data_IF_748160369149
#
_entry.id   IF_748160369149
#
_cell.length_a   1.000
_cell.length_b   1.000
_cell.length_c   1.000
_cell.angle_alpha   90.00
_cell.angle_beta   90.00
_cell.angle_gamma   90.00
#
_symmetry.space_group_name_H-M   'P 1'
#
loop_
_entity.id
_entity.type
_entity.pdbx_description
1 polymer ?
#
# COMPACT_ATOMS: atom_id res chain seq x y z
N UNK A 1 -38.55 -22.34 15.37
CA UNK A 1 -37.26 -21.34 15.16
C UNK A 1 -36.80 -21.05 14.04
N UNK A 2 -38.07 -19.59 13.89
CA UNK A 2 -37.02 -18.66 12.40
C UNK A 2 -35.70 -18.21 12.84
N UNK A 3 -34.82 -19.37 12.05
CA UNK A 3 -33.37 -18.31 11.41
C UNK A 3 -33.30 -17.12 10.85
N UNK A 4 -33.41 -16.00 11.32
CA UNK A 4 -34.01 -14.83 10.84
C UNK A 4 -32.14 -14.86 10.28
N UNK A 5 -31.88 -14.79 9.44
CA UNK A 5 -30.51 -14.37 8.49
C UNK A 5 -29.77 -13.48 9.81
N UNK A 6 -28.53 -13.54 10.04
CA UNK A 6 -28.29 -12.86 10.59
C UNK A 6 -27.37 -11.41 10.03
N UNK A 7 -27.86 -11.73 8.60
CA UNK A 7 -27.94 -10.86 7.88
C UNK A 7 -28.61 -9.25 7.54
N UNK A 8 -30.33 -10.02 7.33
CA UNK A 8 -31.56 -9.13 7.78
C UNK A 8 -31.33 -8.99 8.75
N UNK A 9 -31.45 -9.42 10.00
CA UNK A 9 -31.37 -8.98 11.37
C UNK A 9 -30.14 -7.07 11.31
N UNK A 10 -29.21 -7.78 11.36
CA UNK A 10 -28.03 -6.38 10.63
C UNK A 10 -28.44 -5.34 10.10
N UNK A 11 -29.42 -6.00 9.01
CA UNK A 11 -30.06 -4.59 8.07
C UNK A 11 -30.81 -3.98 9.05
N UNK A 12 -31.94 -4.46 9.67
CA UNK A 12 -32.41 -3.87 10.49
C UNK A 12 -32.53 -2.89 11.39
N UNK A 13 -31.75 -3.72 12.42
CA UNK A 13 -30.79 -2.98 13.77
C UNK A 13 -29.62 -1.64 12.87
N UNK A 14 -28.95 -1.27 11.90
CA UNK A 14 -28.50 -0.47 11.06
C UNK A 14 -29.56 0.81 10.73
N UNK A 15 -30.93 -0.12 9.99
CA UNK A 15 -31.72 0.97 10.21
C UNK A 15 -31.83 1.91 10.95
N UNK A 16 -32.58 0.96 12.27
CA UNK A 16 -32.62 1.76 13.31
C UNK A 16 -31.67 2.93 13.56
N UNK A 17 -30.44 2.51 13.71
CA UNK A 17 -29.27 3.48 14.09
C UNK A 17 -29.02 4.31 13.58
N UNK A 18 -29.05 4.55 12.51
CA UNK A 18 -29.28 5.54 11.32
C UNK A 18 -30.17 6.70 11.28
N UNK A 19 -32.45 6.07 11.60
CA UNK A 19 -32.77 6.94 11.77
C UNK A 19 -32.82 7.30 13.26
N UNK A 20 -32.51 6.81 13.88
CA UNK A 20 -32.28 7.08 15.71
C UNK A 20 -31.44 7.77 16.44
N UNK A 21 -30.37 6.87 16.02
CA UNK A 21 -29.06 7.43 17.07
C UNK A 21 -28.04 8.29 16.31
N UNK A 22 -27.65 8.05 14.77
CA UNK A 22 -26.96 9.03 13.70
C UNK A 22 -26.98 9.95 13.65
N UNK A 23 -28.40 11.09 13.53
CA UNK A 23 -28.51 12.52 13.29
C UNK A 23 -28.58 12.44 14.65
N UNK A 24 -28.41 12.24 16.05
CA UNK A 24 -28.33 12.74 17.60
C UNK A 24 -27.12 12.98 17.77
N UNK A 25 -26.18 12.50 16.58
CA UNK A 25 -24.48 12.69 17.30
C UNK A 25 -24.11 11.46 18.01
N UNK A 26 -25.09 10.51 18.48
CA UNK A 26 -24.58 9.17 18.93
C UNK A 26 -24.32 7.67 18.12
N UNK A 27 -22.93 7.93 18.15
CA UNK A 27 -22.07 7.35 17.20
C UNK A 27 -21.68 5.53 18.01
N UNK A 28 -22.70 5.27 18.60
CA UNK A 28 -22.39 4.01 19.29
C UNK A 28 -22.86 2.86 18.44
N UNK A 29 -22.65 2.47 17.12
CA UNK A 29 -21.96 2.07 16.04
C UNK A 29 -22.23 0.09 16.44
N UNK A 30 -21.67 0.13 17.32
CA UNK A 30 -21.35 -1.51 18.09
C UNK A 30 -22.73 -2.18 18.66
N UNK A 31 -23.78 -1.22 18.53
CA UNK A 31 -24.73 -1.74 19.12
C UNK A 31 -25.62 -2.42 17.93
N UNK A 32 -25.34 -1.94 16.75
CA UNK A 32 -25.61 -2.84 15.78
C UNK A 32 -25.43 -4.58 15.67
N UNK A 33 -24.60 -4.61 16.30
CA UNK A 33 -23.84 -6.24 16.41
C UNK A 33 -22.97 -7.06 17.77
N UNK A 34 -23.62 -5.99 18.63
CA UNK A 34 -23.38 -6.62 19.76
C UNK A 34 -24.24 -7.88 20.23
N UNK A 35 -25.48 -7.77 20.00
CA UNK A 35 -26.23 -9.42 20.22
C UNK A 35 -25.99 -10.22 18.82
N UNK A 36 -24.89 -10.10 18.08
CA UNK A 36 -24.31 -11.00 17.05
C UNK A 36 -24.19 -11.80 18.06
N UNK A 37 -23.91 -13.08 18.21
CA UNK A 37 -23.52 -14.68 19.02
C UNK A 37 -22.38 -14.78 18.90
N UNK A 38 -21.83 -15.14 17.44
CA UNK A 38 -20.55 -15.79 17.06
C UNK A 38 -19.60 -14.79 17.54
N UNK A 39 -18.65 -15.35 17.76
CA UNK A 39 -17.14 -14.71 18.34
C UNK A 39 -15.97 -15.00 17.81
N UNK A 40 -14.58 -14.90 17.27
CA UNK A 40 -13.73 -15.19 16.71
C UNK A 40 -12.65 -14.88 17.66
N UNK A 41 -11.97 -15.41 18.86
CA UNK A 41 -10.88 -15.39 19.52
C UNK A 41 -11.66 -14.29 20.18
N UNK A 42 -13.20 -14.06 20.81
CA UNK A 42 -13.76 -13.32 21.81
C UNK A 42 -14.01 -11.95 21.05
N UNK A 43 -13.82 -12.07 19.97
CA UNK A 43 -13.96 -10.62 18.83
C UNK A 43 -15.43 -10.79 18.09
N UNK A 44 -16.04 -10.19 17.87
CA UNK A 44 -16.66 -9.89 16.55
C UNK A 44 -16.09 -10.05 15.37
N UNK A 45 -16.77 -11.34 14.28
CA UNK A 45 -15.68 -10.80 13.44
C UNK A 45 -16.05 -10.05 12.36
N UNK A 46 -14.66 -9.71 11.32
CA UNK A 46 -14.62 -9.00 10.48
C UNK A 46 -15.67 -8.54 9.85
N UNK A 47 -16.16 -9.89 8.90
CA UNK A 47 -16.91 -10.21 8.19
C UNK A 47 -18.64 -9.30 8.67
N UNK A 48 -18.79 -9.23 9.89
CA UNK A 48 -20.22 -8.98 10.71
C UNK A 48 -19.77 -7.10 10.06
N UNK A 49 -18.46 -6.51 10.63
CA UNK A 49 -18.26 -5.20 10.83
C UNK A 49 -18.31 -5.04 9.14
N UNK A 50 -17.53 -5.80 8.29
CA UNK A 50 -17.54 -4.71 6.72
C UNK A 50 -19.06 -4.84 6.31
N UNK A 51 -19.84 -6.41 6.66
CA UNK A 51 -21.47 -6.10 6.33
C UNK A 51 -21.62 -4.93 6.71
N UNK A 52 -22.55 -4.56 8.06
CA UNK A 52 -22.91 -3.46 8.92
C UNK A 52 -22.26 -2.19 8.09
N UNK A 53 -20.63 -1.87 8.00
CA UNK A 53 -20.23 -0.82 6.95
C UNK A 53 -20.57 -0.34 5.78
N UNK A 54 -21.05 -1.81 5.15
CA UNK A 54 -21.19 -1.54 3.97
C UNK A 54 -22.88 -1.21 3.77
N UNK A 55 -23.52 -1.69 4.83
CA UNK A 55 -25.00 -1.87 4.59
C UNK A 55 -25.24 -0.31 5.27
N UNK A 56 -24.32 0.57 6.32
CA UNK A 56 -24.55 1.84 6.33
C UNK A 56 -24.12 2.48 5.25
N UNK A 57 -23.51 2.57 4.35
CA UNK A 57 -22.85 3.07 3.02
C UNK A 57 -24.30 3.16 2.09
N UNK A 58 -25.32 1.85 1.77
CA UNK A 58 -25.83 1.77 0.99
C UNK A 58 -27.15 2.34 1.73
N UNK A 59 -27.62 2.72 3.20
CA UNK A 59 -28.67 3.09 2.90
C UNK A 59 -28.79 4.55 3.42
N UNK A 60 -27.46 5.27 3.92
CA UNK A 60 -27.00 6.43 3.83
C UNK A 60 -27.55 7.33 2.12
N UNK A 61 -27.28 6.21 1.30
CA UNK A 61 -27.44 6.96 -0.74
C UNK A 61 -27.00 8.56 -0.93
N UNK A 62 -26.98 9.49 -0.99
CA UNK A 62 -26.68 10.34 -1.69
C UNK A 62 -26.39 11.34 -0.21
N UNK A 63 -26.50 10.97 1.04
CA UNK A 63 -26.51 11.56 2.19
C UNK A 63 -25.57 11.40 3.04
N UNK A 64 -24.72 10.74 2.40
CA UNK A 64 -23.12 10.15 3.26
C UNK A 64 -21.68 11.17 3.46
N UNK A 65 -22.19 12.43 2.95
CA UNK A 65 -21.59 13.63 2.81
C UNK A 65 -21.87 14.51 4.06
N UNK A 66 -22.86 13.93 4.80
CA UNK A 66 -23.49 14.86 5.85
C UNK A 66 -23.03 14.28 7.02
N UNK A 67 -22.28 12.94 7.00
CA UNK A 67 -21.90 12.64 8.12
C UNK A 67 -20.34 12.19 8.34
N UNK A 68 -19.65 13.04 7.87
CA UNK A 68 -18.16 13.06 8.14
C UNK A 68 -17.83 13.27 9.88
N UNK A 69 -18.32 13.74 10.92
CA UNK A 69 -17.95 13.51 12.00
C UNK A 69 -17.97 11.92 12.81
N UNK A 70 -19.24 11.49 11.91
CA UNK A 70 -19.42 9.97 12.21
C UNK A 70 -17.84 8.81 11.75
N UNK A 71 -17.97 9.35 10.90
CA UNK A 71 -16.55 8.54 9.94
C UNK A 71 -15.23 9.27 11.02
N UNK A 72 -15.35 10.29 11.26
CA UNK A 72 -14.29 10.64 12.45
C UNK A 72 -14.38 10.03 13.77
N UNK A 73 -15.24 9.86 14.00
CA UNK A 73 -15.71 9.00 15.42
C UNK A 73 -15.01 7.79 15.38
N UNK A 74 -15.59 6.60 14.04
CA UNK A 74 -15.19 5.69 14.18
C UNK A 74 -13.69 5.42 14.04
N UNK A 75 -12.65 6.15 13.26
CA UNK A 75 -11.36 6.18 13.29
C UNK A 75 -10.76 6.54 14.66
N UNK A 76 -11.31 7.69 15.66
CA UNK A 76 -10.60 8.22 16.62
C UNK A 76 -11.24 8.00 17.99
N UNK A 77 -12.05 6.99 17.88
CA UNK A 77 -13.10 6.88 19.18
C UNK A 77 -13.73 5.51 19.65
N UNK A 78 -13.49 4.62 17.85
CA UNK A 78 -14.45 2.75 18.30
C UNK A 78 -13.17 2.08 18.24
N UNK A 79 -12.01 2.23 18.73
CA UNK A 79 -11.13 1.06 18.34
C UNK A 79 -10.78 0.21 17.23
N UNK A 80 -10.30 -1.07 17.47
CA UNK A 80 -10.51 -1.98 16.11
C UNK A 80 -11.43 -1.79 15.38
N UNK A 81 -13.21 -2.51 15.79
CA UNK A 81 -14.11 -2.22 14.76
C UNK A 81 -14.20 -0.93 14.30
N UNK A 82 -13.86 0.22 14.55
CA UNK A 82 -14.54 1.38 14.32
C UNK A 82 -13.47 1.68 13.15
N UNK A 83 -12.06 1.08 13.17
CA UNK A 83 -11.24 1.58 12.43
C UNK A 83 -11.82 0.73 11.10
N UNK A 84 -11.74 -0.65 10.92
CA UNK A 84 -12.45 -1.66 10.05
C UNK A 84 -13.32 -1.44 9.66
N UNK A 85 -14.44 -0.73 9.96
CA UNK A 85 -15.76 -0.06 9.81
C UNK A 85 -15.35 1.11 8.75
N UNK A 86 -14.30 2.34 9.14
CA UNK A 86 -14.17 3.47 8.31
C UNK A 86 -13.30 2.62 7.44
N UNK A 87 -12.26 2.08 7.24
CA UNK A 87 -11.32 1.52 6.52
C UNK A 87 -12.69 1.06 4.23
N UNK A 88 -13.71 -0.03 5.67
CA UNK A 88 -15.03 -0.34 4.21
C UNK A 88 -15.37 0.58 3.82
N UNK A 89 -16.00 1.45 4.69
CA UNK A 89 -16.70 2.93 4.50
C UNK A 89 -15.97 3.40 3.23
N UNK A 90 -14.36 4.23 3.60
CA UNK A 90 -13.88 4.86 2.21
C UNK A 90 -13.73 4.16 1.43
N UNK A 91 -13.62 2.48 1.49
CA UNK A 91 -13.49 1.93 0.35
C UNK A 91 -14.32 1.99 -1.01
N UNK A 92 -15.38 2.08 -0.38
CA UNK A 92 -16.73 2.63 -1.07
C UNK A 92 -17.36 3.41 -1.82
N UNK A 93 -17.05 4.52 -0.48
CA UNK A 93 -16.67 6.38 -1.08
C UNK A 93 -16.07 7.12 -1.48
N UNK A 94 -14.65 6.78 -1.49
CA UNK A 94 -13.49 7.06 -1.84
C UNK A 94 -13.60 7.81 -3.37
N UNK A 95 -13.70 6.81 -4.20
CA UNK A 95 -14.02 7.29 -5.57
C UNK A 95 -15.11 7.74 -6.16
N UNK A 96 -15.69 7.96 -5.36
CA UNK A 96 -17.83 8.46 -5.55
C UNK A 96 -17.22 9.62 -5.53
N UNK A 97 -16.89 10.46 -4.54
CA UNK A 97 -16.94 11.90 -3.75
C UNK A 97 -15.00 11.83 -3.33
N UNK A 98 -14.45 12.28 -4.46
CA UNK A 98 -12.93 12.10 -4.10
C UNK A 98 -12.58 13.51 -2.90
N UNK A 99 -12.84 14.98 -3.12
CA UNK A 99 -12.74 15.80 -2.77
C UNK A 99 -13.02 15.88 -1.35
N UNK A 100 -14.05 14.67 -0.65
CA UNK A 100 -14.71 14.94 0.11
C UNK A 100 -14.03 13.46 1.59
N UNK A 101 -13.72 12.54 0.61
CA UNK A 101 -13.41 11.28 1.39
C UNK A 101 -11.59 11.34 0.77
N UNK A 102 -11.16 11.84 0.45
CA UNK A 102 -9.33 11.86 0.54
C UNK A 102 -9.25 12.67 1.54
N UNK A 103 -9.37 13.93 1.74
CA UNK A 103 -8.84 14.75 3.01
C UNK A 103 -9.45 13.63 4.48
N UNK A 104 -10.52 12.64 4.40
CA UNK A 104 -10.83 12.15 5.44
C UNK A 104 -9.74 11.45 5.73
N UNK A 105 -9.20 10.22 4.54
CA UNK A 105 -8.08 9.28 4.57
C UNK A 105 -6.73 10.09 5.00
N UNK A 106 -6.35 10.98 4.49
CA UNK A 106 -5.18 11.81 4.98
C UNK A 106 -5.07 12.01 6.14
N UNK A 107 -6.24 13.01 6.58
CA UNK A 107 -6.12 13.08 8.21
C UNK A 107 -6.30 11.93 8.93
N UNK A 108 -6.88 10.64 8.11
CA UNK A 108 -6.38 9.05 9.39
C UNK A 108 -5.33 8.79 9.44
N UNK A 109 -4.77 8.65 7.83
CA UNK A 109 -3.19 8.30 7.86
C UNK A 109 -1.65 9.10 8.90
N UNK A 110 -2.63 10.58 8.92
CA UNK A 110 -1.53 11.35 9.82
C UNK A 110 -0.98 11.09 10.77
N UNK A 111 -2.36 10.75 11.54
CA UNK A 111 -1.92 10.24 13.21
C UNK A 111 -1.98 8.11 13.19
N UNK A 112 -1.95 7.53 11.87
CA UNK A 112 -2.33 6.29 12.10
C UNK A 112 -0.91 5.50 12.42
N UNK A 113 -0.87 4.30 13.39
CA UNK A 113 0.46 3.44 12.93
C UNK A 113 0.70 2.94 11.40
N UNK A 114 1.99 2.55 12.01
CA UNK A 114 2.58 1.82 10.45
C UNK A 114 1.68 0.53 10.09
N UNK A 115 0.88 -0.36 11.00
CA UNK A 115 -0.21 -1.23 10.48
C UNK A 115 -1.23 -0.69 10.28
N UNK A 116 -2.10 0.44 10.72
CA UNK A 116 -2.87 0.81 10.39
C UNK A 116 -2.91 1.74 8.63
N UNK A 117 -1.79 1.94 8.64
CA UNK A 117 -1.18 2.85 7.16
C UNK A 117 -1.44 1.67 6.26
N UNK A 118 -0.55 0.85 6.28
CA UNK A 118 -0.81 -0.61 5.56
C UNK A 118 -1.84 -1.10 5.10
N UNK A 119 -3.20 -1.26 6.07
CA UNK A 119 -4.71 -1.59 6.41
C UNK A 119 -5.34 -0.62 5.53
N UNK A 120 -5.21 0.70 5.66
CA UNK A 120 -5.71 1.58 4.99
C UNK A 120 -5.29 1.67 3.23
N UNK A 121 -4.32 1.78 3.07
CA UNK A 121 -3.22 1.43 1.73
C UNK A 121 -3.79 0.49 0.77
N UNK A 122 -4.13 -0.89 1.78
CA UNK A 122 -4.36 -2.09 1.30
C UNK A 122 -6.01 -1.96 1.10
N UNK A 123 -6.27 -1.41 1.57
CA UNK A 123 -8.01 -1.88 1.48
C UNK A 123 -8.80 -0.75 0.93
N UNK A 124 -7.88 0.74 1.02
CA UNK A 124 -8.67 1.92 0.09
C UNK A 124 -7.76 2.35 -1.30
N UNK A 125 -6.71 2.58 -0.98
CA UNK A 125 -5.70 2.46 -1.96
C UNK A 125 -5.41 1.52 -3.32
N UNK A 126 -5.22 0.85 -2.91
CA UNK A 126 -4.68 -0.86 -4.16
C UNK A 126 -5.94 -0.96 -4.74
N UNK A 127 -6.65 -1.23 -4.45
CA UNK A 127 -8.23 -1.15 -5.37
C UNK A 127 -8.32 0.07 -6.64
N UNK A 128 -8.45 1.27 -5.81
CA UNK A 128 -8.41 2.58 -6.72
C UNK A 128 -7.02 2.27 -7.72
N UNK A 129 -5.45 2.27 -7.42
CA UNK A 129 -4.78 2.46 -8.35
C UNK A 129 -4.51 0.84 -9.51
N UNK A 130 -5.30 0.29 -9.11
CA UNK A 130 -5.58 -0.72 -9.98
C UNK A 130 -6.80 -0.35 -11.05
N UNK A 131 -7.72 0.07 -10.91
CA UNK A 131 -8.58 0.52 -11.66
C UNK A 131 -8.79 2.20 -11.86
N UNK A 132 -7.76 3.11 -11.92
CA UNK A 132 -8.19 4.33 -11.71
C UNK A 132 -6.56 4.96 -11.79
N UNK A 133 -4.90 4.54 -11.90
CA UNK A 133 -3.97 4.51 -11.73
C UNK A 133 -3.79 6.46 -12.49
N UNK A 134 -4.11 6.83 -13.01
CA UNK A 134 -4.20 8.04 -13.61
C UNK A 134 -4.23 8.77 -12.91
N UNK A 135 -5.53 8.68 -11.54
CA UNK A 135 -6.16 9.79 -10.95
C UNK A 135 -5.45 9.65 -9.44
N UNK A 136 -4.86 8.39 -9.44
CA UNK A 136 -4.37 8.41 -8.29
C UNK A 136 -3.42 7.67 -7.23
N UNK A 137 -2.29 7.84 -8.34
CA UNK A 137 -0.59 7.29 -8.59
C UNK A 137 0.22 8.17 -8.01
N UNK A 138 -0.08 9.22 -8.45
CA UNK A 138 0.57 10.47 -8.21
C UNK A 138 0.43 11.03 -6.58
N UNK A 139 -0.61 10.68 -6.09
CA UNK A 139 -0.86 10.98 -4.43
C UNK A 139 -0.34 10.26 -3.56
N UNK A 140 0.59 8.57 -3.94
CA UNK A 140 0.88 7.33 -3.46
C UNK A 140 2.35 8.15 -3.81
N UNK A 141 2.64 8.48 -4.69
CA UNK A 141 4.15 9.05 -5.11
C UNK A 141 4.04 10.45 -4.20
N UNK A 142 3.44 11.31 -3.57
CA UNK A 142 3.87 12.02 -2.67
C UNK A 142 3.87 10.95 -1.08
N UNK A 143 2.90 10.16 -0.97
CA UNK A 143 3.29 9.57 0.22
C UNK A 143 4.40 8.83 0.49
N UNK A 144 4.72 8.55 -0.62
CA UNK A 144 6.41 7.80 -0.74
C UNK A 144 7.37 8.87 -0.61
N UNK A 145 7.41 10.33 -0.53
CA UNK A 145 8.10 11.06 -0.38
C UNK A 145 7.36 11.76 1.00
N UNK A 146 6.85 11.52 2.11
CA UNK A 146 6.04 12.36 2.69
C UNK A 146 7.38 12.19 3.94
N UNK A 147 7.58 12.89 5.45
CA UNK A 147 8.48 13.09 6.23
C UNK A 147 7.81 12.12 7.36
N UNK A 148 6.96 11.61 7.49
CA UNK A 148 6.19 10.29 8.29
C UNK A 148 7.44 9.06 7.61
N UNK A 149 8.14 8.58 8.50
CA UNK A 149 8.63 7.10 7.84
C UNK A 149 7.60 6.24 7.77
N UNK A 150 6.70 6.05 8.28
CA UNK A 150 5.69 5.09 8.32
C UNK A 150 4.86 5.39 7.44
N UNK A 151 4.51 6.68 6.65
CA UNK A 151 3.75 6.83 5.73
C UNK A 151 4.36 6.36 4.69
N UNK A 152 5.52 6.99 4.82
CA UNK A 152 6.58 6.49 3.36
C UNK A 152 7.08 5.19 3.03
N UNK A 153 7.26 4.69 3.64
CA UNK A 153 7.70 2.84 4.00
C UNK A 153 6.11 1.97 3.27
N UNK A 154 5.19 2.66 4.08
CA UNK A 154 4.07 1.64 3.69
C UNK A 154 3.45 2.62 2.11
N UNK A 155 3.36 3.47 1.84
CA UNK A 155 3.59 3.92 0.10
C UNK A 155 4.54 3.34 -0.52
N UNK A 156 5.81 3.04 -0.27
CA UNK A 156 6.96 2.65 -1.11
C UNK A 156 6.63 1.07 -1.10
N UNK A 157 6.13 0.02 -0.27
CA UNK A 157 5.43 -0.90 -0.21
C UNK A 157 4.26 -1.24 -1.65
N UNK A 158 3.27 -0.07 -1.37
CA UNK A 158 2.14 -0.51 -2.15
C UNK A 158 2.56 -0.12 -3.30
N UNK A 159 3.62 0.93 -3.94
CA UNK A 159 3.71 0.53 -4.88
C UNK A 159 4.65 -0.53 -5.73
N UNK A 160 4.99 -1.33 -5.06
CA UNK A 160 5.87 -2.60 -5.29
C UNK A 160 4.46 -4.07 -5.19
N UNK A 161 3.36 -3.52 -4.51
CA UNK A 161 2.37 -4.51 -4.48
C UNK A 161 1.80 -4.41 -6.18
N UNK A 162 1.61 -3.02 -6.02
CA UNK A 162 0.97 -2.38 -7.48
C UNK A 162 1.58 -2.97 -8.82
N UNK A 163 2.63 -3.05 -8.90
CA UNK A 163 3.37 -3.67 -10.04
C UNK A 163 3.17 -4.81 -10.45
N UNK A 164 3.32 -5.57 -8.95
CA UNK A 164 2.71 -7.29 -9.44
C UNK A 164 1.13 -7.47 -9.74
N UNK A 165 0.71 -6.43 -10.35
CA UNK A 165 -0.68 -6.39 -10.31
C UNK A 165 -1.39 -5.91 -11.74
N UNK A 166 -0.11 -4.74 -12.38
CA UNK A 166 -0.38 -3.67 -13.09
C UNK A 166 1.07 -3.30 -13.47
N UNK A 167 1.77 -4.84 -14.45
CA UNK A 167 3.15 -4.81 -15.10
C UNK A 167 3.34 -3.72 -15.84
N UNK A 168 1.83 -3.03 -16.40
CA UNK A 168 1.77 -1.82 -17.31
C UNK A 168 2.59 -0.61 -16.59
N UNK A 169 2.65 -0.59 -15.54
CA UNK A 169 3.07 0.74 -14.59
C UNK A 169 4.12 0.34 -14.40
N UNK A 170 4.95 -0.57 -14.37
CA UNK A 170 6.34 -0.16 -13.93
C UNK A 170 7.45 0.47 -14.81
N UNK A 171 6.89 0.86 -16.10
CA UNK A 171 7.68 2.21 -16.53
C UNK A 171 7.69 3.41 -15.54
N UNK A 172 6.45 3.63 -15.79
CA UNK A 172 6.26 4.91 -14.42
C UNK A 172 6.09 4.79 -13.42
N UNK A 173 6.81 4.08 -12.52
CA UNK A 173 6.67 3.47 -11.33
C UNK A 173 8.31 3.53 -11.23
N UNK A 174 9.02 3.12 -11.94
CA UNK A 174 10.70 2.67 -11.81
C UNK A 174 10.96 4.42 -12.45
N UNK A 175 10.19 5.07 -13.41
CA UNK A 175 10.77 6.58 -13.66
C UNK A 175 10.52 7.16 -11.65
N UNK A 176 9.47 6.95 -11.49
CA UNK A 176 9.54 7.76 -9.87
C UNK A 176 10.44 7.20 -8.98
N UNK A 177 11.13 5.96 -9.01
CA UNK A 177 12.41 5.32 -7.87
C UNK A 177 13.46 5.89 -8.39
N UNK A 178 13.81 5.66 -9.73
CA UNK A 178 15.16 5.92 -10.27
C UNK A 178 15.84 7.55 -10.48
N UNK A 179 14.52 8.74 -10.70
CA UNK A 179 14.59 9.90 -9.91
C UNK A 179 15.15 10.29 -8.52
N UNK A 180 14.82 9.49 -7.55
CA UNK A 180 15.23 9.75 -6.00
C UNK A 180 16.62 9.16 -5.83
N UNK A 181 17.32 8.12 -6.77
CA UNK A 181 18.53 7.28 -6.65
C UNK A 181 19.53 8.89 -6.76
N UNK A 182 19.12 9.82 -7.30
CA UNK A 182 19.81 11.50 -7.08
C UNK A 182 20.10 11.84 -5.97
N UNK A 183 19.48 11.54 -4.85
CA UNK A 183 19.61 11.76 -3.05
C UNK A 183 19.75 10.41 -2.22
N UNK A 184 20.34 10.67 -1.22
CA UNK A 184 20.40 9.58 -0.37
C UNK A 184 18.47 9.28 0.03
N UNK A 185 18.79 7.98 0.11
CA UNK A 185 17.61 6.87 0.37
C UNK A 185 17.53 6.84 1.63
N UNK A 186 18.30 6.85 2.37
CA UNK A 186 18.50 6.31 4.10
C UNK A 186 17.57 4.80 4.13
N UNK A 187 16.45 5.33 4.79
CA UNK A 187 15.78 3.44 5.53
C UNK A 187 14.92 3.37 3.92
N UNK A 188 15.03 4.15 3.17
CA UNK A 188 14.10 3.26 1.58
C UNK A 188 14.45 2.17 0.51
N UNK A 189 16.32 2.48 0.84
CA UNK A 189 17.30 1.62 0.21
C UNK A 189 16.55 0.44 0.00
N UNK A 190 16.24 -0.75 0.80
CA UNK A 190 15.75 -1.95 1.27
C UNK A 190 14.63 -2.28 0.08
N UNK A 191 13.51 -1.09 -0.12
CA UNK A 191 12.71 -1.26 -0.89
C UNK A 191 12.80 -0.84 -2.26
N UNK A 192 13.61 0.26 -2.86
CA UNK A 192 14.38 0.47 -3.75
C UNK A 192 15.09 -0.96 -4.21
N UNK A 193 15.47 -1.94 -3.72
CA UNK A 193 16.42 -3.14 -4.07
C UNK A 193 14.65 -4.15 -4.39
N UNK A 194 13.73 -4.39 -3.51
CA UNK A 194 12.93 -5.14 -3.39
C UNK A 194 12.09 -4.66 -4.97
N UNK A 195 12.08 -3.03 -4.36
CA UNK A 195 11.15 -3.04 -6.47
C UNK A 195 12.21 -3.57 -7.75
N UNK A 196 13.24 -3.20 -7.88
CA UNK A 196 14.32 -3.67 -8.55
C UNK A 196 14.23 -5.09 -8.28
N UNK A 197 14.12 -5.93 -7.30
CA UNK A 197 13.93 -7.57 -7.72
C UNK A 197 12.64 -8.07 -8.25
N UNK A 198 11.59 -7.29 -7.94
CA UNK A 198 9.96 -7.49 -8.28
C UNK A 198 10.07 -6.91 -9.71
N UNK A 199 10.51 -6.37 -10.19
CA UNK A 199 10.73 -5.99 -12.09
C UNK A 199 11.90 -7.00 -12.60
N UNK A 200 12.98 -7.41 -11.73
CA UNK A 200 13.58 -8.28 -12.34
C UNK A 200 12.62 -9.89 -12.58
N UNK A 201 11.69 -9.75 -11.70
CA UNK A 201 11.05 -11.28 -11.81
C UNK A 201 9.47 -10.99 -12.85
N UNK A 202 9.20 -9.87 -13.00
CA UNK A 202 7.86 -10.00 -13.63
C UNK A 202 8.50 -9.56 -15.31
N UNK A 203 9.17 -8.48 -15.30
CA UNK A 203 9.37 -7.91 -16.52
C UNK A 203 11.37 -7.98 -16.85
N UNK A 204 11.76 -9.00 -16.89
CA UNK A 204 13.67 -8.91 -17.14
C UNK A 204 14.11 -8.26 -18.15
N UNK A 205 13.40 -7.95 -18.84
CA UNK A 205 13.68 -7.34 -20.71
C UNK A 205 13.56 -5.38 -19.91
N UNK A 206 12.85 -4.82 -19.46
CA UNK A 206 12.70 -3.98 -18.69
C UNK A 206 13.84 -3.77 -17.59
N UNK A 207 14.18 -4.74 -16.71
CA UNK A 207 14.89 -5.02 -15.66
C UNK A 207 16.40 -4.88 -15.83
N UNK A 208 16.95 -5.62 -17.49
CA UNK A 208 18.02 -5.53 -18.34
C UNK A 208 18.31 -3.79 -18.22
N UNK A 209 17.26 -3.08 -19.11
CA UNK A 209 16.84 -1.64 -20.03
C UNK A 209 17.36 -0.91 -18.21
N UNK A 210 17.05 -0.97 -17.49
CA UNK A 210 17.69 -0.24 -15.85
C UNK A 210 19.12 -0.17 -15.87
N UNK A 211 19.37 -1.67 -16.11
CA UNK A 211 21.31 -2.26 -16.22
C UNK A 211 21.78 -1.15 -17.00
N UNK A 212 21.40 -1.00 -18.76
CA UNK A 212 21.75 -0.60 -19.52
C UNK A 212 22.35 1.22 -18.95
N UNK A 213 20.86 1.82 -18.78
CA UNK A 213 20.78 3.02 -18.35
C UNK A 213 22.02 3.39 -17.57
N UNK A 214 22.07 2.77 -16.42
CA UNK A 214 22.72 2.95 -15.29
C UNK A 214 24.19 2.14 -15.07
N UNK A 215 24.90 1.32 -16.06
CA UNK A 215 26.08 0.54 -16.18
C UNK A 215 27.34 0.99 -16.32
N UNK A 216 27.19 2.63 -16.50
CA UNK A 216 28.32 3.36 -16.58
C UNK A 216 28.22 4.45 -15.32
N UNK A 217 27.34 4.35 -14.10
CA UNK A 217 27.32 5.03 -12.97
C UNK A 217 28.48 4.75 -12.06
N UNK A 218 28.55 5.84 -11.48
CA UNK A 218 30.02 5.76 -10.66
C UNK A 218 28.96 5.85 -9.06
N UNK A 219 27.95 6.10 -8.83
CA UNK A 219 26.91 7.05 -7.80
C UNK A 219 27.04 5.55 -6.63
N UNK A 220 28.09 5.53 -5.48
CA UNK A 220 27.85 4.32 -5.11
C UNK A 220 26.87 3.37 -4.60
N UNK A 221 25.66 4.75 -4.40
CA UNK A 221 24.35 4.27 -3.79
C UNK A 221 23.32 3.36 -4.94
N UNK A 222 23.42 4.13 -6.34
CA UNK A 222 23.24 3.39 -7.53
C UNK A 222 23.53 2.22 -7.73
N UNK A 223 24.91 2.06 -8.16
CA UNK A 223 25.62 0.92 -7.71
C UNK A 223 25.18 -0.34 -7.14
N UNK A 224 25.11 0.12 -6.04
CA UNK A 224 25.04 -0.53 -4.22
C UNK A 224 23.45 -1.55 -4.74
N UNK A 225 22.34 -0.61 -5.43
CA UNK A 225 21.39 -0.60 -5.49
C UNK A 225 20.68 -2.03 -6.56
N UNK A 226 21.52 -1.49 -8.07
CA UNK A 226 21.54 -2.90 -8.75
C UNK A 226 22.61 -4.05 -8.67
N UNK A 227 23.42 -3.83 -7.99
CA UNK A 227 24.12 -5.00 -7.33
C UNK A 227 23.71 -5.71 -6.37
N UNK A 228 22.61 -5.41 -5.33
CA UNK A 228 21.74 -6.39 -4.57
C UNK A 228 20.63 -6.67 -4.86
N UNK A 229 20.48 -5.88 -5.75
CA UNK A 229 18.85 -6.72 -6.94
C UNK A 229 18.92 -7.37 -7.40
N UNK A 230 20.18 -8.24 -7.58
CA UNK A 230 20.75 -9.60 -8.52
C UNK A 230 20.07 -10.71 -8.08
N UNK A 231 19.31 -11.16 -9.22
CA UNK A 231 18.23 -12.53 -8.56
C UNK A 231 18.49 -13.84 -9.30
N UNK A 232 19.15 -13.64 -10.32
CA UNK A 232 19.36 -14.51 -11.72
C UNK A 232 20.48 -14.16 -12.31
N UNK A 233 21.06 -14.70 -12.88
CA UNK A 233 22.34 -14.79 -13.99
C UNK A 233 21.48 -13.89 -15.04
N UNK A 234 22.33 -13.37 -15.74
CA UNK A 234 22.32 -12.06 -17.04
C UNK A 234 23.34 -11.93 -17.50
N UNK A 235 24.12 -12.55 -18.77
CA UNK A 235 25.26 -12.62 -19.03
C UNK A 235 25.48 -10.22 -19.27
N UNK A 236 24.49 -10.01 -19.51
CA UNK A 236 24.58 -8.50 -19.77
C UNK A 236 25.14 -7.92 -18.93
N UNK A 237 24.93 -8.47 -17.09
CA UNK A 237 25.98 -8.05 -15.50
C UNK A 237 26.87 -8.04 -15.57
N UNK A 238 27.36 -9.38 -16.33
CA UNK A 238 29.08 -9.38 -16.20
C UNK A 238 30.06 -8.27 -16.23
N UNK A 239 29.58 -7.61 -17.64
CA UNK A 239 30.69 -6.39 -18.16
C UNK A 239 30.51 -5.52 -17.49
N UNK A 240 29.58 -4.86 -16.93
CA UNK A 240 29.94 -3.71 -15.61
C UNK A 240 29.84 -3.98 -14.33
N UNK A 241 29.62 -4.91 -13.79
CA UNK A 241 30.32 -5.77 -12.75
C UNK A 241 31.55 -5.83 -12.45
N UNK A 242 32.19 -6.14 -13.60
CA UNK A 242 33.38 -6.27 -13.53
C UNK A 242 34.07 -4.94 -13.64
N UNK A 243 33.76 -3.70 -14.68
CA UNK A 243 34.16 -2.49 -14.25
C UNK A 243 34.16 -2.17 -13.21
N UNK A 244 32.94 -2.66 -12.01
CA UNK A 244 33.39 -1.59 -10.59
C UNK A 244 33.77 -2.46 -9.66
N UNK A 245 34.28 -3.61 -10.14
CA UNK A 245 35.08 -4.10 -9.01
C UNK A 245 36.91 -3.53 -9.37
N UNK A 246 36.59 -2.22 -10.13
CA UNK A 246 38.01 -2.25 -10.43
C UNK A 246 37.83 -0.86 -10.08
N UNK A 247 37.04 -0.34 -9.72
CA UNK A 247 36.79 1.41 -9.19
C UNK A 247 37.91 1.25 -7.88
N UNK A 248 38.02 2.39 -8.13
CA UNK A 248 38.75 3.13 -7.08
C UNK A 248 38.14 3.45 -5.71
N UNK A 249 36.74 3.59 -5.51
CA UNK A 249 36.04 3.60 -4.78
C UNK A 249 35.63 2.78 -4.26
N UNK A 250 35.59 2.15 -2.61
CA UNK A 250 35.67 1.22 -1.91
C UNK A 250 34.09 0.42 -1.57
N UNK A 251 33.31 1.72 -1.72
CA UNK A 251 32.17 1.19 -1.10
C UNK A 251 31.64 0.73 -2.92
N UNK A 252 31.58 1.09 -4.14
CA UNK A 252 31.53 0.63 -5.38
C UNK A 252 32.01 -0.56 -5.59
N UNK A 253 33.58 -1.12 -5.17
CA UNK A 253 34.20 -1.84 -5.69
C UNK A 253 33.47 -3.51 -4.43
N UNK A 254 33.44 -2.88 -3.28
CA UNK A 254 32.14 -4.09 -2.26
C UNK A 254 31.23 -4.53 -2.66
N UNK A 255 30.63 -3.14 -3.36
CA UNK A 255 29.29 -3.51 -3.72
C UNK A 255 29.73 -4.66 -5.01
N UNK A 256 30.25 -4.27 -5.94
CA UNK A 256 30.57 -4.93 -7.22
C UNK A 256 31.11 -6.45 -6.98
N UNK A 257 32.39 -6.42 -5.98
CA UNK A 257 32.91 -7.90 -5.68
C UNK A 257 31.78 -8.90 -4.97
N UNK A 258 30.75 -8.55 -4.56
CA UNK A 258 29.77 -9.37 -3.90
C UNK A 258 28.73 -9.42 -5.13
N UNK A 259 28.50 -8.59 -6.15
CA UNK A 259 27.74 -9.17 -7.03
C UNK A 259 28.64 -9.95 -8.13
N UNK A 260 29.79 -9.69 -8.33
CA UNK A 260 30.41 -10.78 -9.12
C UNK A 260 30.30 -12.12 -9.05
N UNK A 261 30.44 -12.27 -7.11
CA UNK A 261 30.59 -13.47 -6.57
C UNK A 261 29.02 -14.40 -6.66
N UNK A 262 28.24 -13.17 -6.92
CA UNK A 262 26.88 -13.98 -7.10
C UNK A 262 26.45 -14.08 -8.13
N UNK A 263 26.94 -13.79 -9.32
CA UNK A 263 27.34 -14.03 -10.75
C UNK A 263 27.27 -15.32 -11.15
N UNK A 264 29.13 -15.30 -10.21
CA UNK A 264 29.28 -16.23 -10.75
C UNK A 264 28.80 -18.06 -10.06
N UNK A 265 28.29 -17.51 -8.71
CA UNK A 265 26.96 -18.79 -8.71
C UNK A 265 26.22 -18.92 -9.53
N UNK A 266 25.41 -17.95 -9.55
CA UNK A 266 24.09 -18.05 -10.82
C UNK A 266 24.07 -18.53 -11.73
N UNK A 267 25.56 -18.34 -12.49
CA UNK A 267 26.08 -19.30 -13.57
C UNK A 267 26.18 -20.39 -13.65
N UNK A 268 26.69 -21.04 -12.56
CA UNK A 268 27.32 -22.33 -12.30
C UNK A 268 26.22 -23.22 -11.81
N UNK A 269 24.63 -22.65 -11.46
CA UNK A 269 23.83 -23.06 -11.52
C UNK A 269 22.92 -23.17 -12.28
N UNK A 270 22.96 -22.48 -13.23
CA UNK A 270 21.80 -23.02 -14.67
C UNK A 270 22.65 -24.06 -15.35
#
# INVERSE_FOLDING_TARGET
MLTIDWKERLNMDTADFLKNKLPKGDYDFEIIFIAYPERVNGKIPAEVITHVASNIVQQLGKKHDAYLPFYRALWNKKGDYGKLAFGQILSKLLNRKPSVYLPLLEEALSNATMAEINALLDKVMLPLLRKYPEKYLNKVFQYSNSSNPALQKSALNLLIKLVKRREDLIPQIMTFFSRQWLSPLGEAVPYHITMLKTVAKLNPEYYLKIWEEFSFSRDPQIVELLCTSITDYYPELESPVEIWTKSGNARLKKAATTAQRTLKKKKGAQ
#
